data_IF_529316129186
#
_entry.id   IF_529316129186
#
_cell.length_a   1.000
_cell.length_b   1.000
_cell.length_c   1.000
_cell.angle_alpha   90.00
_cell.angle_beta   90.00
_cell.angle_gamma   90.00
#
_symmetry.space_group_name_H-M   'P 1'
#
loop_
_entity.id
_entity.type
_entity.pdbx_description
1 polymer ?
#
# COMPACT_ATOMS: atom_id res chain seq x y z
N UNK A 1 -9.90 6.92 -12.43
CA UNK A 1 -10.42 5.60 -11.29
C UNK A 1 -11.08 4.60 -11.96
N UNK A 2 -11.15 3.36 -11.47
CA UNK A 2 -12.00 2.52 -12.00
C UNK A 2 -12.79 1.30 -10.63
N UNK A 3 -14.08 1.27 -11.69
CA UNK A 3 -15.15 0.83 -10.38
C UNK A 3 -15.33 -0.92 -10.84
N UNK A 4 -14.61 -1.70 -9.86
CA UNK A 4 -14.78 -3.68 -9.15
C UNK A 4 -15.08 -4.02 -8.41
N UNK A 5 -15.74 -4.67 -8.57
CA UNK A 5 -15.98 -5.52 -7.08
C UNK A 5 -17.25 -4.50 -6.70
N UNK A 6 -17.96 -3.72 -7.40
CA UNK A 6 -19.00 -3.19 -6.45
C UNK A 6 -18.03 -1.44 -5.80
N UNK A 7 -16.90 -1.38 -6.10
CA UNK A 7 -16.12 0.07 -5.76
C UNK A 7 -15.22 0.22 -6.43
N UNK A 8 -14.77 2.14 -5.74
CA UNK A 8 -13.74 2.66 -6.82
C UNK A 8 -12.57 2.49 -6.19
N UNK A 9 -11.43 1.98 -7.40
CA UNK A 9 -10.33 2.25 -6.91
C UNK A 9 -9.17 2.20 -8.55
N UNK A 10 -7.92 1.08 -7.96
CA UNK A 10 -7.26 1.74 -9.38
C UNK A 10 -6.67 0.29 -9.47
N UNK A 11 -6.46 -0.47 -11.09
CA UNK A 11 -5.58 -1.48 -10.78
C UNK A 11 -4.33 -0.82 -11.38
N UNK A 12 -3.15 -1.93 -10.52
CA UNK A 12 -1.72 -1.85 -10.82
C UNK A 12 -1.61 -3.51 -10.95
N UNK A 13 -0.89 -3.61 -12.46
CA UNK A 13 -0.14 -4.87 -12.36
C UNK A 13 -1.11 -6.13 -11.93
N UNK A 14 -2.69 -6.01 -12.54
CA UNK A 14 -3.89 -6.75 -12.35
C UNK A 14 -4.26 -6.83 -10.52
N UNK A 15 -3.45 -5.97 -10.00
CA UNK A 15 -4.16 -6.19 -8.62
C UNK A 15 -5.24 -5.04 -8.38
N UNK A 16 -6.33 -5.44 -7.85
CA UNK A 16 -7.02 -3.89 -7.59
C UNK A 16 -6.91 -3.19 -6.72
N UNK A 17 -7.23 -2.06 -6.06
CA UNK A 17 -6.78 -1.33 -5.20
C UNK A 17 -7.43 -0.60 -4.31
N UNK A 18 -8.36 -0.48 -3.43
CA UNK A 18 -9.20 0.40 -2.98
C UNK A 18 -9.64 0.93 -1.92
N UNK A 19 -9.56 2.05 -1.34
CA UNK A 19 -9.29 3.00 -0.01
C UNK A 19 -11.28 2.04 1.30
N UNK A 20 -11.62 1.31 0.16
CA UNK A 20 -12.87 1.15 0.68
C UNK A 20 -12.92 -0.35 1.06
N UNK A 21 -13.70 -1.23 1.79
CA UNK A 21 -14.05 -2.24 2.31
C UNK A 21 -14.66 -2.90 0.48
N UNK A 22 -14.34 -4.43 0.50
CA UNK A 22 -14.68 -5.04 -0.50
C UNK A 22 -15.85 -6.04 0.04
N UNK A 23 -16.89 -6.07 -0.42
CA UNK A 23 -17.93 -7.05 0.37
C UNK A 23 -17.73 -8.07 -0.10
N UNK A 24 -17.70 -9.16 0.58
CA UNK A 24 -17.85 -10.48 0.47
C UNK A 24 -17.00 -11.43 -0.44
N UNK A 25 -15.68 -10.70 0.23
CA UNK A 25 -13.67 -10.91 -0.08
C UNK A 25 -13.50 -11.69 1.64
N UNK A 26 -12.46 -12.86 0.85
CA UNK A 26 -12.03 -13.46 2.15
C UNK A 26 -10.58 -12.59 2.37
N UNK A 27 -10.05 -12.42 3.39
CA UNK A 27 -8.63 -11.80 3.74
C UNK A 27 -8.12 -13.22 3.74
N UNK A 28 -6.74 -12.56 2.90
CA UNK A 28 -6.00 -13.52 2.63
C UNK A 28 -4.54 -13.59 3.75
N UNK A 29 -4.37 -12.17 3.89
CA UNK A 29 -3.32 -11.15 5.08
C UNK A 29 -3.87 -9.83 4.53
N UNK A 30 -3.06 -9.02 6.02
CA UNK A 30 -3.05 -7.96 6.00
C UNK A 30 -1.56 -7.67 5.74
N UNK A 31 -1.43 -6.67 5.10
CA UNK A 31 -0.50 -6.32 4.79
C UNK A 31 0.67 -5.30 4.77
N UNK A 32 1.63 -4.96 5.49
CA UNK A 32 2.13 -3.51 5.28
C UNK A 32 3.29 -3.28 4.71
N UNK A 33 3.79 -2.10 3.75
CA UNK A 33 5.21 -2.03 3.49
C UNK A 33 5.46 -0.48 3.90
N UNK A 34 6.81 -0.27 4.20
CA UNK A 34 7.58 0.67 4.45
C UNK A 34 8.71 0.76 3.76
N UNK A 35 8.99 1.93 3.19
CA UNK A 35 10.24 2.25 2.20
C UNK A 35 10.79 3.58 2.51
N UNK A 36 12.10 3.16 3.03
CA UNK A 36 12.75 4.63 3.46
C UNK A 36 13.82 4.68 2.88
N UNK A 37 14.05 5.14 1.87
CA UNK A 37 14.77 5.46 1.56
C UNK A 37 14.61 7.26 0.27
N UNK A 38 15.84 7.62 0.35
CA UNK A 38 15.65 9.00 -0.59
C UNK A 38 15.49 8.56 -2.05
N UNK A 39 14.23 9.46 -2.20
CA UNK A 39 13.32 9.28 -3.91
C UNK A 39 12.33 8.03 -4.09
N UNK A 40 11.70 7.53 -2.75
CA UNK A 40 11.16 6.76 -2.48
C UNK A 40 9.65 7.18 -3.00
N UNK A 41 8.70 6.61 -3.22
CA UNK A 41 7.37 7.21 -4.05
C UNK A 41 6.34 6.28 -3.63
N UNK A 42 5.15 6.65 -4.09
CA UNK A 42 4.11 5.76 -3.48
C UNK A 42 3.58 4.84 -4.74
N UNK A 43 4.14 5.07 -5.66
CA UNK A 43 4.09 3.91 -6.81
C UNK A 43 5.42 2.55 -6.49
N UNK A 44 6.06 3.38 -5.92
CA UNK A 44 7.28 1.81 -5.22
C UNK A 44 6.38 1.35 -4.15
N UNK A 45 5.95 1.44 -3.28
CA UNK A 45 4.88 1.26 -2.34
C UNK A 45 3.93 0.09 -2.67
N UNK A 46 2.84 0.92 -3.63
CA UNK A 46 2.14 -0.54 -4.29
C UNK A 46 2.84 -1.13 -4.99
N UNK A 47 4.04 -1.35 -6.07
CA UNK A 47 4.74 -2.41 -6.67
C UNK A 47 4.77 -3.56 -5.78
N UNK A 48 5.58 -3.05 -4.36
CA UNK A 48 5.61 -4.31 -3.12
C UNK A 48 4.37 -4.85 -3.26
N UNK A 49 3.46 -3.99 -2.55
CA UNK A 49 2.36 -4.65 -2.09
C UNK A 49 1.91 -5.36 -3.39
N UNK A 50 1.33 -5.12 -4.65
CA UNK A 50 1.61 -6.24 -5.57
C UNK A 50 2.41 -7.15 -5.31
N UNK A 51 3.42 -7.21 -5.21
CA UNK A 51 4.65 -8.51 -5.61
C UNK A 51 4.02 -8.93 -4.42
N UNK A 52 3.99 -9.08 -3.26
CA UNK A 52 3.17 -9.58 -1.80
C UNK A 52 2.08 -9.99 -2.10
N UNK A 53 0.58 -9.40 -2.98
CA UNK A 53 -0.34 -9.97 -2.96
C UNK A 53 -0.04 -11.09 -3.89
N UNK A 54 0.52 -11.16 -5.06
CA UNK A 54 0.95 -11.63 -6.14
C UNK A 54 0.96 -13.53 -5.53
N UNK A 55 1.86 -13.16 -4.41
CA UNK A 55 2.97 -14.14 -4.02
C UNK A 55 1.67 -14.65 -3.61
N UNK A 56 0.73 -14.14 -2.95
CA UNK A 56 -0.38 -14.71 -1.61
C UNK A 56 -1.61 -15.38 -2.49
N UNK A 57 -1.67 -15.33 -3.87
CA UNK A 57 -2.78 -15.21 -4.80
C UNK A 57 -3.64 -14.65 -4.58
N UNK A 58 -3.66 -13.20 -3.84
CA UNK A 58 -4.44 -12.42 -3.84
C UNK A 58 -5.08 -11.49 -5.03
N UNK A 59 -6.38 -10.91 -5.12
CA UNK A 59 -6.50 -10.47 -6.45
C UNK A 59 -7.00 -9.27 -6.39
N UNK A 60 -7.08 -8.56 -4.83
CA UNK A 60 -7.30 -7.09 -4.43
C UNK A 60 -6.78 -6.68 -3.19
N UNK A 61 -6.55 -5.60 -2.92
CA UNK A 61 -6.26 -4.91 -2.07
C UNK A 61 -7.18 -4.30 -1.45
N UNK A 62 -7.80 -4.19 -0.13
CA UNK A 62 -9.19 -3.27 0.31
C UNK A 62 -8.33 -2.38 1.32
N UNK A 63 -9.15 -1.51 1.87
CA UNK A 63 -8.79 -0.39 3.10
C UNK A 63 -7.61 -0.38 2.87
N UNK A 64 -6.95 0.06 1.51
CA UNK A 64 -5.51 0.85 1.61
C UNK A 64 -5.83 2.16 1.87
N UNK A 65 -4.43 2.22 3.07
CA UNK A 65 -4.27 3.26 3.30
C UNK A 65 -2.31 3.59 3.15
N UNK A 66 -2.44 4.95 2.76
CA UNK A 66 -0.91 5.48 2.73
C UNK A 66 -0.50 6.92 2.89
N UNK A 67 0.73 6.73 3.23
CA UNK A 67 1.07 8.51 3.97
C UNK A 67 3.09 8.24 3.64
N UNK A 68 2.93 9.50 3.65
CA UNK A 68 4.45 9.61 3.77
C UNK A 68 4.77 10.45 5.23
N UNK A 69 5.56 9.22 5.63
CA UNK A 69 6.14 10.07 7.50
C UNK A 69 7.36 10.58 7.11
N UNK A 70 7.25 11.83 7.48
CA UNK A 70 8.35 12.87 7.83
C UNK A 70 9.19 12.36 9.37
N UNK A 71 10.39 12.29 9.54
CA UNK A 71 11.22 12.20 10.75
C UNK A 71 10.79 13.50 11.44
N UNK A 72 10.91 12.99 13.32
CA UNK A 72 10.60 14.09 14.13
C UNK A 72 12.20 15.21 13.73
N UNK A 73 11.88 16.15 15.09
CA UNK A 73 12.47 16.88 14.87
C UNK A 73 13.76 16.78 15.86
N UNK A 74 13.87 15.29 16.73
CA UNK A 74 14.46 14.90 17.04
C UNK A 74 15.57 13.89 15.88
N UNK A 75 15.18 13.63 14.47
CA UNK A 75 15.97 13.19 13.49
C UNK A 75 17.01 14.24 13.14
N UNK A 76 15.88 15.53 13.01
CA UNK A 76 16.40 16.48 12.17
C UNK A 76 17.95 16.68 13.65
N UNK A 77 18.03 16.78 14.20
CA UNK A 77 18.96 17.17 15.47
C UNK A 77 19.83 16.18 15.19
N UNK A 78 19.68 14.87 14.98
CA UNK A 78 20.90 14.07 14.34
C UNK A 78 21.38 13.68 13.22
N UNK A 79 20.93 14.99 12.16
CA UNK A 79 21.92 15.16 11.12
C UNK A 79 21.04 13.91 10.24
N UNK A 80 20.58 13.67 10.57
CA UNK A 80 19.41 12.71 9.78
C UNK A 80 18.54 13.68 8.91
N UNK A 81 18.79 14.28 8.00
CA UNK A 81 18.11 15.17 7.15
C UNK A 81 17.32 14.43 5.91
N UNK A 82 16.12 14.80 5.58
CA UNK A 82 15.94 14.16 4.55
C UNK A 82 15.96 12.64 4.12
N UNK A 83 15.35 11.65 5.47
CA UNK A 83 15.00 10.57 4.85
C UNK A 83 13.29 10.10 5.25
N UNK A 84 12.88 10.72 4.87
CA UNK A 84 11.52 10.26 4.08
C UNK A 84 10.78 9.04 3.58
N UNK A 85 10.56 8.60 4.31
CA UNK A 85 9.61 7.41 4.18
C UNK A 85 7.99 7.58 4.00
N UNK A 86 7.88 6.42 2.65
CA UNK A 86 6.96 5.85 2.24
C UNK A 86 5.70 5.10 2.66
N UNK A 87 4.80 4.88 3.15
CA UNK A 87 4.18 3.47 3.77
C UNK A 87 2.59 3.02 2.84
N UNK A 88 2.41 1.89 3.22
CA UNK A 88 1.20 1.53 2.61
C UNK A 88 0.81 0.44 3.28
N UNK A 89 -0.67 0.22 3.24
CA UNK A 89 -1.03 -1.18 3.93
C UNK A 89 -2.22 -1.21 3.53
N UNK A 90 -3.11 -2.31 3.37
CA UNK A 90 -3.67 -2.92 3.28
C UNK A 90 -4.52 -4.54 3.24
N UNK A 91 -5.74 -4.83 3.22
CA UNK A 91 -5.77 -6.11 2.78
C UNK A 91 -6.02 -6.65 1.88
N UNK A 92 -4.70 -7.66 1.80
CA UNK A 92 -4.76 -8.27 0.74
C UNK A 92 -6.43 -9.98 0.64
N UNK A 93 -6.62 -9.79 -0.33
CA UNK A 93 -8.20 -10.24 -0.49
C UNK A 93 -8.48 -11.26 -1.77
N UNK A 94 -9.06 -12.61 -1.91
CA UNK A 94 -9.25 -13.02 -2.48
C UNK A 94 -11.21 -13.25 -2.42
N UNK A 95 -11.48 -13.68 -4.03
CA UNK A 95 -12.96 -13.86 -3.99
C UNK A 95 -13.58 -15.31 -3.93
#
# INVERSE_FOLDING_TARGET
METKYGVKGNILDGIFFTENEIPNTNIVKHLHVEISRQNSNLTEVKKELVRQAKNLGAVAIMNFKYGQKKHSTLALLSFKWDTESWHGEGDAVNI
#
